data_IF_145931411490
#
_entry.id   IF_145931411490
#
_cell.length_a   1.000
_cell.length_b   1.000
_cell.length_c   1.000
_cell.angle_alpha   90.00
_cell.angle_beta   90.00
_cell.angle_gamma   90.00
#
_symmetry.space_group_name_H-M   'P 1'
#
loop_
_entity.id
_entity.type
_entity.pdbx_description
1 polymer ?
#
# COMPACT_ATOMS: atom_id res chain seq x y z
N UNK A 1 -17.95 19.30 26.39
CA UNK A 1 -16.84 19.94 25.36
C UNK A 1 -16.40 18.71 24.84
N UNK A 2 -16.25 18.42 23.35
CA UNK A 2 -16.04 17.50 22.70
C UNK A 2 -14.61 18.69 21.91
N UNK A 3 -13.57 18.00 22.51
CA UNK A 3 -12.41 17.85 22.02
C UNK A 3 -11.94 17.75 20.37
N UNK A 4 -12.03 18.61 19.39
CA UNK A 4 -11.96 18.42 18.13
C UNK A 4 -10.88 17.44 17.66
N UNK A 5 -11.02 16.15 17.57
CA UNK A 5 -9.80 15.12 17.22
C UNK A 5 -9.26 15.54 15.35
N UNK A 6 -8.40 16.24 15.97
CA UNK A 6 -7.12 16.64 14.53
C UNK A 6 -6.89 15.39 13.76
N UNK A 7 -6.99 14.58 12.72
CA UNK A 7 -6.55 13.61 12.10
C UNK A 7 -5.26 14.04 11.75
N UNK A 8 -4.34 13.14 12.03
CA UNK A 8 -2.27 13.23 11.74
C UNK A 8 -2.71 12.69 10.66
N UNK A 9 -1.30 12.99 9.28
CA UNK A 9 -1.51 12.63 8.14
C UNK A 9 0.19 12.33 8.63
N UNK A 10 0.55 10.67 8.83
CA UNK A 10 2.03 10.85 8.61
C UNK A 10 2.57 10.67 7.13
N UNK A 11 3.42 10.81 7.47
CA UNK A 11 4.62 10.95 6.26
C UNK A 11 5.22 9.61 6.18
N UNK A 12 6.03 9.24 5.01
CA UNK A 12 6.78 8.30 4.89
C UNK A 12 7.96 8.06 5.41
N UNK A 13 8.57 8.83 5.83
CA UNK A 13 9.57 9.20 7.38
C UNK A 13 9.05 8.76 8.54
N UNK A 14 7.87 8.96 8.78
CA UNK A 14 7.39 8.83 9.99
C UNK A 14 6.76 7.62 10.18
N UNK A 15 6.24 6.93 9.32
CA UNK A 15 5.45 5.19 8.88
C UNK A 15 7.04 4.29 9.25
N UNK A 16 8.52 4.65 8.67
CA UNK A 16 9.42 4.09 8.53
C UNK A 16 10.00 3.77 10.01
N UNK A 17 10.29 5.24 10.71
CA UNK A 17 10.30 5.14 12.21
C UNK A 17 9.16 4.11 13.09
N UNK A 18 8.11 4.72 12.80
CA UNK A 18 7.10 3.56 13.43
C UNK A 18 7.55 2.11 13.38
N UNK A 19 8.15 1.47 12.12
CA UNK A 19 8.11 0.41 11.71
C UNK A 19 9.56 -0.02 12.82
N UNK A 20 10.99 1.07 12.18
CA UNK A 20 12.03 0.53 13.41
C UNK A 20 11.70 0.68 14.62
N UNK A 21 10.77 1.65 15.14
CA UNK A 21 10.36 1.47 16.94
C UNK A 21 9.44 0.03 17.12
N UNK A 22 9.06 -0.55 16.41
CA UNK A 22 8.73 -1.84 16.80
C UNK A 22 7.31 -1.45 16.84
N UNK A 23 6.27 -0.46 16.27
CA UNK A 23 4.68 -0.33 16.22
C UNK A 23 4.06 -1.04 15.35
N UNK A 24 4.73 -2.34 14.43
CA UNK A 24 3.78 -2.94 14.07
C UNK A 24 4.82 -3.99 13.79
N UNK A 25 4.02 -5.15 13.96
CA UNK A 25 4.98 -6.59 13.88
C UNK A 25 4.93 -7.06 12.25
N UNK A 26 5.68 -8.19 11.96
CA UNK A 26 5.98 -8.65 10.89
C UNK A 26 4.56 -9.15 10.18
N UNK A 27 3.46 -9.74 11.29
CA UNK A 27 2.41 -10.12 10.46
C UNK A 27 1.36 -8.59 10.19
N UNK A 28 1.73 -7.45 10.71
CA UNK A 28 0.84 -6.44 10.53
C UNK A 28 0.86 -6.01 9.28
N UNK A 29 0.01 -6.71 8.21
CA UNK A 29 0.42 -5.86 6.75
C UNK A 29 -0.81 -5.04 7.06
N UNK A 30 0.58 -3.37 7.26
CA UNK A 30 -0.17 -2.29 6.55
C UNK A 30 0.21 -1.29 5.80
N UNK A 31 -0.02 -0.56 5.34
CA UNK A 31 0.38 0.33 4.15
C UNK A 31 -0.23 1.73 4.60
N UNK A 32 0.43 2.60 3.75
CA UNK A 32 0.73 3.86 4.44
C UNK A 32 0.07 4.79 3.29
N UNK A 33 -1.50 5.03 3.08
CA UNK A 33 -2.15 5.94 2.32
C UNK A 33 -2.44 6.96 2.50
N UNK A 34 -2.28 7.80 1.66
CA UNK A 34 -2.52 9.16 1.42
C UNK A 34 -2.30 9.77 3.18
N UNK A 35 -1.26 9.09 4.00
CA UNK A 35 -0.92 9.86 5.14
C UNK A 35 -1.76 9.27 6.69
N UNK A 36 -2.15 8.01 5.90
CA UNK A 36 -2.84 6.90 7.07
C UNK A 36 -2.43 5.43 6.85
N UNK A 37 -2.52 4.80 8.33
CA UNK A 37 -2.15 3.52 8.08
C UNK A 37 -3.14 2.91 8.10
N UNK A 38 -3.14 1.78 7.38
CA UNK A 38 -4.04 1.39 7.17
C UNK A 38 -3.92 -0.32 7.03
N UNK A 39 -4.83 -1.31 7.37
CA UNK A 39 -4.77 -2.67 7.18
C UNK A 39 -5.11 -3.39 5.77
N UNK A 40 -4.33 -4.02 5.27
CA UNK A 40 -3.80 -4.50 3.79
C UNK A 40 -5.00 -5.28 3.90
N UNK A 41 -6.10 -5.74 2.75
CA UNK A 41 -7.19 -6.70 2.78
C UNK A 41 -6.42 -7.82 3.14
N UNK A 42 -6.77 -8.98 3.34
CA UNK A 42 -6.13 -10.27 2.98
C UNK A 42 -6.29 -11.03 1.49
N UNK A 43 -4.75 -11.19 1.36
CA UNK A 43 -5.07 -11.42 -0.32
C UNK A 43 -5.39 -13.32 -0.44
N UNK A 44 -6.99 -13.12 -0.49
CA UNK A 44 -8.03 -14.40 -0.68
C UNK A 44 -7.38 -14.94 -2.38
N UNK A 45 -7.95 -16.38 -2.40
CA UNK A 45 -8.10 -16.58 -3.71
C UNK A 45 -8.97 -16.38 -4.80
N UNK A 46 -9.79 -15.38 -4.15
CA UNK A 46 -10.61 -14.95 -5.04
C UNK A 46 -9.68 -13.52 -5.49
N UNK A 47 -9.10 -12.60 -4.58
CA UNK A 47 -8.74 -11.33 -5.17
C UNK A 47 -7.38 -11.87 -5.57
N UNK A 48 -6.47 -12.85 -5.48
CA UNK A 48 -5.50 -12.94 -6.70
C UNK A 48 -6.41 -13.80 -7.86
N UNK A 49 -6.97 -14.44 -8.38
CA UNK A 49 -7.67 -14.87 -9.08
C UNK A 49 -8.27 -13.33 -10.35
N UNK A 50 -8.78 -12.07 -9.82
CA UNK A 50 -9.40 -10.91 -9.86
C UNK A 50 -8.06 -10.06 -10.73
N UNK A 51 -6.84 -10.47 -9.39
CA UNK A 51 -5.46 -9.51 -10.07
C UNK A 51 -5.22 -10.17 -11.30
N UNK A 52 -5.14 -11.45 -11.18
CA UNK A 52 -4.81 -12.14 -12.83
C UNK A 52 -5.29 -11.85 -14.07
N UNK A 53 -6.66 -11.75 -13.64
CA UNK A 53 -7.51 -11.67 -14.87
C UNK A 53 -7.56 -9.77 -15.69
N UNK A 54 -7.42 -9.13 -14.53
CA UNK A 54 -7.10 -7.95 -15.08
C UNK A 54 -5.73 -7.82 -15.28
N UNK A 55 -4.59 -8.03 -14.74
CA UNK A 55 -3.40 -8.02 -15.24
C UNK A 55 -3.31 -8.77 -16.66
N UNK A 56 -3.64 -9.99 -17.24
CA UNK A 56 -3.83 -10.36 -18.19
C UNK A 56 -4.78 -9.20 -19.12
N UNK A 57 -5.86 -9.26 -19.01
CA UNK A 57 -6.46 -8.08 -19.82
C UNK A 57 -5.90 -6.98 -20.65
N UNK A 58 -5.40 -6.34 -19.35
CA UNK A 58 -4.72 -5.21 -19.72
C UNK A 58 -3.21 -5.39 -20.48
N UNK A 59 -2.60 -6.25 -19.94
CA UNK A 59 -1.41 -6.37 -20.51
C UNK A 59 -1.37 -6.84 -22.22
N UNK A 60 -2.85 -7.51 -22.52
CA UNK A 60 -3.42 -8.26 -23.99
C UNK A 60 -3.84 -6.33 -24.64
N UNK A 61 -4.00 -5.71 -23.72
CA UNK A 61 -4.54 -4.71 -24.58
C UNK A 61 -3.60 -3.12 -24.59
N UNK A 62 -2.70 -3.30 -24.29
CA UNK A 62 -1.12 -2.58 -24.25
C UNK A 62 -0.43 -2.99 -24.76
N UNK A 63 -0.28 -4.17 -24.98
CA UNK A 63 0.86 -4.70 -25.84
C UNK A 63 1.87 -4.03 -25.91
N UNK A 64 2.84 -3.64 -26.74
CA UNK A 64 4.10 -3.07 -26.67
C UNK A 64 3.90 -1.38 -26.43
N UNK A 65 3.07 -0.86 -26.24
CA UNK A 65 2.93 0.42 -25.63
C UNK A 65 3.13 0.70 -24.38
N UNK A 66 3.08 -0.21 -23.41
CA UNK A 66 3.13 -0.23 -21.98
C UNK A 66 3.45 -1.37 -21.30
N UNK A 67 4.07 -1.03 -20.16
CA UNK A 67 4.50 -2.54 -19.06
C UNK A 67 3.55 -2.36 -18.23
N UNK A 68 2.50 -3.56 -17.99
CA UNK A 68 1.57 -3.73 -17.20
C UNK A 68 2.12 -3.88 -15.43
N UNK A 69 2.17 -3.71 -14.60
CA UNK A 69 2.86 -3.76 -13.38
C UNK A 69 2.13 -4.16 -12.40
N UNK A 70 2.18 -4.99 -11.74
CA UNK A 70 0.73 -5.61 -10.33
C UNK A 70 2.15 -5.72 -9.14
N UNK A 71 1.49 -5.54 -7.80
CA UNK A 71 2.10 -6.08 -6.63
C UNK A 71 3.60 -5.33 -6.73
N UNK A 72 4.39 -4.75 -7.25
CA UNK A 72 5.55 -3.94 -7.21
C UNK A 72 5.22 -2.79 -5.96
N UNK A 73 5.98 -2.32 -5.17
CA UNK A 73 6.07 -1.53 -4.54
C UNK A 73 6.47 0.34 -5.19
N UNK A 74 5.45 1.03 -4.89
CA UNK A 74 5.80 2.70 -5.66
C UNK A 74 5.48 3.48 -4.82
N UNK A 75 7.04 4.21 -4.74
CA UNK A 75 6.62 5.05 -3.31
C UNK A 75 6.20 6.30 -4.17
N UNK A 76 5.03 6.65 -3.70
CA UNK A 76 4.10 7.89 -4.50
C UNK A 76 4.34 9.15 -3.48
N UNK A 77 5.30 10.03 -3.31
CA UNK A 77 5.49 11.05 -2.99
C UNK A 77 5.53 11.27 -1.47
N UNK A 78 5.73 11.92 -0.51
CA UNK A 78 5.41 12.51 0.96
C UNK A 78 4.78 11.15 1.98
N UNK A 79 3.59 10.99 1.42
CA UNK A 79 2.06 10.60 2.13
C UNK A 79 1.94 9.23 1.77
N UNK A 80 2.48 8.59 0.73
CA UNK A 80 2.08 7.15 0.19
C UNK A 80 3.25 6.14 0.05
N UNK A 81 3.29 4.88 0.60
CA UNK A 81 4.11 3.76 0.16
C UNK A 81 3.31 2.60 0.55
N UNK A 82 2.58 2.35 -0.76
CA UNK A 82 1.58 0.94 -0.83
C UNK A 82 2.88 0.20 -1.05
N UNK A 83 2.83 -1.21 -0.70
CA UNK A 83 3.33 -2.37 -0.61
C UNK A 83 4.67 -2.52 0.08
N UNK A 84 5.32 -1.23 0.60
CA UNK A 84 5.99 -1.10 1.88
C UNK A 84 6.40 -1.97 2.96
N UNK A 85 7.11 -2.78 2.71
CA UNK A 85 7.22 -3.61 3.97
C UNK A 85 8.56 -3.11 4.75
N UNK A 86 8.72 -1.73 5.00
CA UNK A 86 9.59 -1.26 5.56
C UNK A 86 11.12 -1.42 5.84
N UNK A 87 11.81 -1.27 4.68
CA UNK A 87 13.09 -0.99 4.41
C UNK A 87 13.68 -2.29 3.67
#
# INVERSE_FOLDING_TARGET
MAMPLAAHRFTVDEYHRMGQAGVFHEDDRVELIDGQVVEMSPIGPRHAACVDRLNRHLSQRVSDRAIVRVQTPVVRGRHAAPNDILG
#
